data_IF_586784043300
#
_entry.id   IF_586784043300
#
_cell.length_a   1.000
_cell.length_b   1.000
_cell.length_c   1.000
_cell.angle_alpha   90.00
_cell.angle_beta   90.00
_cell.angle_gamma   90.00
#
_symmetry.space_group_name_H-M   'P 1'
#
loop_
_entity.id
_entity.type
_entity.pdbx_description
1 polymer ?
#
# COMPACT_ATOMS: atom_id res chain seq x y z
N UNK A 1 61.12 -22.85 17.18
CA UNK A 1 59.66 -22.70 17.87
C UNK A 1 58.94 -20.75 17.52
N UNK A 2 58.25 -21.66 16.02
CA UNK A 2 57.91 -20.40 15.56
C UNK A 2 56.59 -20.67 16.09
N UNK A 3 55.97 -19.36 16.51
CA UNK A 3 54.97 -18.19 17.30
C UNK A 3 54.45 -18.11 15.54
N UNK A 4 53.43 -18.39 15.76
CA UNK A 4 52.10 -17.84 14.65
C UNK A 4 51.22 -17.19 15.05
N UNK A 5 51.28 -15.92 14.26
CA UNK A 5 50.98 -14.30 14.88
C UNK A 5 49.43 -14.58 14.67
N UNK A 6 48.63 -13.79 15.30
CA UNK A 6 46.94 -13.76 15.12
C UNK A 6 46.42 -13.59 13.81
N UNK A 7 45.73 -14.76 13.16
CA UNK A 7 45.20 -14.17 12.70
C UNK A 7 43.83 -13.26 12.96
N UNK A 8 43.87 -12.57 12.76
CA UNK A 8 42.53 -12.01 13.41
C UNK A 8 41.45 -12.23 11.94
N UNK A 9 40.92 -12.76 12.52
CA UNK A 9 39.20 -13.39 12.01
C UNK A 9 38.41 -12.04 11.61
N UNK A 10 38.77 -11.47 9.94
CA UNK A 10 37.96 -10.35 10.11
C UNK A 10 36.52 -10.53 9.59
N UNK A 11 35.95 -10.93 11.07
CA UNK A 11 34.41 -10.90 11.50
C UNK A 11 33.62 -9.72 11.07
N UNK A 12 33.62 -9.71 9.48
CA UNK A 12 32.56 -8.70 8.50
C UNK A 12 31.37 -8.97 9.12
N UNK A 13 30.64 -8.83 9.64
CA UNK A 13 29.04 -8.99 10.17
C UNK A 13 28.38 -9.11 8.72
N UNK A 14 28.56 -10.59 8.87
CA UNK A 14 27.39 -11.07 7.71
C UNK A 14 26.33 -10.36 7.31
N UNK A 15 26.34 -10.47 5.89
CA UNK A 15 25.34 -9.22 5.34
C UNK A 15 23.46 -9.74 6.07
N UNK A 16 22.86 -9.38 6.66
CA UNK A 16 21.59 -9.15 7.43
C UNK A 16 20.60 -9.35 5.84
N UNK A 17 20.34 -10.41 5.86
CA UNK A 17 19.42 -10.77 4.75
C UNK A 17 18.09 -10.01 4.72
N UNK A 18 17.58 -9.11 5.60
CA UNK A 18 16.69 -8.12 5.71
C UNK A 18 16.61 -6.58 4.89
N UNK A 19 18.55 -6.11 5.31
CA UNK A 19 18.66 -5.12 4.60
C UNK A 19 19.03 -4.99 3.12
N UNK A 20 18.63 -3.91 2.33
CA UNK A 20 18.88 -3.84 1.23
C UNK A 20 20.62 -4.00 0.83
N UNK A 21 20.93 -4.82 -0.27
CA UNK A 21 22.08 -4.29 -0.77
C UNK A 21 22.95 -3.26 -0.90
N UNK A 22 24.13 -2.73 -0.17
CA UNK A 22 24.68 -1.24 0.02
C UNK A 22 24.96 -1.07 -1.49
N UNK A 23 24.78 -1.61 -2.18
CA UNK A 23 24.60 -0.83 -4.02
C UNK A 23 23.60 -0.33 -3.88
N UNK A 24 22.41 0.15 -3.18
CA UNK A 24 21.09 0.40 -3.71
C UNK A 24 20.95 1.22 -2.53
N UNK A 25 21.70 1.23 -1.38
CA UNK A 25 21.77 2.20 -0.13
C UNK A 25 20.93 4.01 -0.49
N UNK A 26 21.69 4.17 -1.30
CA UNK A 26 21.22 5.88 -2.32
C UNK A 26 19.85 6.24 -2.64
N UNK A 27 19.19 4.76 -3.55
CA UNK A 27 17.94 5.02 -3.36
C UNK A 27 16.97 4.59 -2.82
N UNK A 28 17.11 3.42 -1.52
CA UNK A 28 16.26 3.83 -0.28
C UNK A 28 16.50 5.21 0.20
N UNK A 29 17.47 5.80 0.36
CA UNK A 29 17.72 6.92 1.11
C UNK A 29 16.78 8.19 0.50
N UNK A 30 17.23 8.27 -0.56
CA UNK A 30 16.08 9.45 -1.97
C UNK A 30 14.87 9.01 -1.53
N UNK A 31 14.66 7.61 -1.85
CA UNK A 31 12.46 7.27 -2.09
C UNK A 31 12.51 7.66 -0.57
N UNK A 32 13.22 7.65 0.74
CA UNK A 32 12.60 7.73 1.86
C UNK A 32 12.56 9.00 2.27
N UNK A 33 13.13 9.69 1.62
CA UNK A 33 13.26 11.40 2.09
C UNK A 33 12.90 12.04 1.32
N UNK A 34 12.39 11.64 -0.15
CA UNK A 34 11.08 12.49 -0.91
C UNK A 34 9.66 11.83 -0.57
N UNK A 35 9.48 10.51 0.05
CA UNK A 35 8.00 9.99 0.58
C UNK A 35 7.64 10.91 2.23
N UNK A 36 8.88 11.00 2.55
CA UNK A 36 8.83 11.58 4.27
C UNK A 36 8.35 13.15 4.05
N UNK A 37 9.07 14.04 2.75
CA UNK A 37 8.81 15.31 2.42
C UNK A 37 7.16 15.13 1.77
N UNK A 38 7.12 14.60 1.34
CA UNK A 38 5.47 14.32 0.27
C UNK A 38 4.19 14.40 1.59
N UNK A 39 4.59 13.30 2.72
CA UNK A 39 4.38 13.21 3.51
C UNK A 39 4.22 14.00 4.60
N UNK A 40 4.93 14.61 4.96
CA UNK A 40 5.06 16.24 5.94
C UNK A 40 4.27 17.31 5.30
N UNK A 41 4.35 17.65 3.85
CA UNK A 41 3.48 18.42 3.16
C UNK A 41 1.88 18.00 3.32
N UNK A 42 1.79 17.00 3.55
CA UNK A 42 0.03 16.42 3.65
C UNK A 42 -0.65 16.52 4.96
N UNK A 43 0.66 16.41 5.75
CA UNK A 43 0.27 16.84 7.34
C UNK A 43 0.49 18.13 7.95
N UNK A 44 1.15 18.74 6.66
CA UNK A 44 1.00 20.31 6.57
C UNK A 44 -0.64 20.92 6.61
N UNK A 45 -1.62 20.00 5.51
CA UNK A 45 -2.19 20.55 5.32
C UNK A 45 -4.15 19.87 6.32
N UNK A 46 -3.41 19.05 6.67
CA UNK A 46 -3.97 18.69 7.97
C UNK A 46 -3.89 19.70 9.14
N UNK A 47 -2.93 19.63 9.60
CA UNK A 47 -2.60 20.77 10.91
C UNK A 47 -3.47 22.59 10.22
N UNK A 48 -3.07 22.56 9.64
CA UNK A 48 -3.57 24.27 8.45
C UNK A 48 -5.34 23.47 8.43
N UNK A 49 -5.73 22.92 8.09
CA UNK A 49 -7.17 22.52 8.30
C UNK A 49 -7.64 22.92 9.44
N UNK A 50 -7.16 21.76 10.75
CA UNK A 50 -7.47 21.74 12.02
C UNK A 50 -7.21 23.37 12.60
N UNK A 51 -6.88 24.14 12.00
CA UNK A 51 -6.44 25.45 12.63
C UNK A 51 -7.67 26.71 12.11
N UNK A 52 -8.09 26.45 10.68
CA UNK A 52 -8.93 26.86 10.03
C UNK A 52 -10.11 26.58 11.02
N UNK A 53 -10.48 25.68 10.72
CA UNK A 53 -11.71 25.55 11.39
C UNK A 53 -11.73 25.14 12.54
N UNK A 54 -12.69 26.25 13.28
CA UNK A 54 -13.04 26.29 14.43
C UNK A 54 -13.42 25.19 15.18
N UNK A 55 -12.43 23.95 15.09
CA UNK A 55 -12.79 22.62 15.47
C UNK A 55 -12.11 22.19 16.59
N UNK A 56 -12.35 21.44 17.45
CA UNK A 56 -11.21 21.13 18.02
C UNK A 56 -10.04 19.83 17.62
N UNK A 57 -8.87 19.37 17.98
CA UNK A 57 -8.33 18.51 17.46
C UNK A 57 -8.65 16.92 17.67
N UNK A 58 -9.71 16.99 18.86
CA UNK A 58 -10.38 16.38 19.49
C UNK A 58 -11.76 15.48 18.16
N UNK A 59 -12.47 16.40 17.45
CA UNK A 59 -13.19 16.80 16.31
C UNK A 59 -12.34 16.02 15.08
N UNK A 60 -11.30 15.94 14.79
CA UNK A 60 -10.26 15.56 14.08
C UNK A 60 -10.19 14.18 14.01
N UNK A 61 -9.88 13.93 15.10
CA UNK A 61 -9.64 12.43 15.45
C UNK A 61 -11.05 11.59 15.71
N UNK A 62 -12.49 11.77 15.77
CA UNK A 62 -13.46 11.58 15.61
C UNK A 62 -13.52 11.68 14.40
N UNK A 63 -13.44 12.43 13.55
CA UNK A 63 -13.87 12.24 11.62
C UNK A 63 -12.98 10.96 11.50
N UNK A 64 -11.47 11.29 11.56
CA UNK A 64 -10.53 10.36 11.43
C UNK A 64 -11.64 8.31 11.40
N UNK A 65 -12.38 8.05 12.10
CA UNK A 65 -13.13 6.86 12.60
C UNK A 65 -14.85 6.86 12.11
N UNK A 66 -14.95 8.32 12.31
CA UNK A 66 -17.12 9.02 12.35
C UNK A 66 -16.91 9.83 11.52
N UNK A 67 -17.36 9.03 10.21
CA UNK A 67 -17.37 10.22 8.98
C UNK A 67 -18.97 10.62 9.17
N UNK A 68 -19.90 10.53 10.30
CA UNK A 68 -20.81 11.30 10.41
C UNK A 68 -20.46 12.69 11.85
N UNK A 69 -19.47 12.89 12.10
CA UNK A 69 -18.23 13.82 12.71
C UNK A 69 -18.44 15.05 11.46
N UNK A 70 -18.75 16.33 12.34
CA UNK A 70 -18.59 17.60 11.47
C UNK A 70 -17.16 17.31 10.12
N UNK A 71 -17.44 17.86 9.37
CA UNK A 71 -17.06 17.93 8.21
C UNK A 71 -15.88 19.26 7.77
N UNK A 72 -16.22 20.17 8.94
CA UNK A 72 -15.10 21.15 8.99
C UNK A 72 -14.04 21.57 9.18
N UNK A 73 -13.40 20.03 9.72
CA UNK A 73 -12.13 19.67 10.07
C UNK A 73 -10.94 19.19 9.22
N UNK A 74 -11.89 18.89 7.80
CA UNK A 74 -10.85 17.91 7.09
C UNK A 74 -11.08 18.25 5.79
N UNK A 75 -9.59 19.20 5.67
CA UNK A 75 -9.55 19.62 3.88
C UNK A 75 -8.76 17.76 3.57
N UNK A 76 -8.45 17.06 4.30
CA UNK A 76 -7.78 16.01 3.48
C UNK A 76 -9.01 14.82 3.67
N UNK A 77 -9.37 14.01 2.95
CA UNK A 77 -10.01 12.98 2.75
C UNK A 77 -9.59 11.55 3.23
N UNK A 78 -10.24 10.71 3.72
CA UNK A 78 -9.97 9.52 4.64
C UNK A 78 -8.69 8.74 3.79
N UNK A 79 -8.92 8.61 2.50
CA UNK A 79 -8.02 8.03 1.32
C UNK A 79 -6.60 8.65 1.40
N UNK A 80 -6.47 10.38 1.54
CA UNK A 80 -5.21 10.88 1.18
C UNK A 80 -4.67 11.14 3.05
N UNK A 81 -5.51 10.95 4.00
CA UNK A 81 -5.06 10.69 5.27
C UNK A 81 -4.29 9.03 5.46
N UNK A 82 -4.98 7.99 5.28
CA UNK A 82 -4.51 7.00 5.01
C UNK A 82 -2.79 6.76 4.20
N UNK A 83 -2.92 7.53 3.25
CA UNK A 83 -1.99 7.33 2.30
C UNK A 83 -0.61 8.22 2.98
N UNK A 84 -1.12 9.76 3.53
CA UNK A 84 0.11 10.09 4.39
C UNK A 84 0.67 8.97 5.34
N UNK A 85 -0.04 8.49 5.91
CA UNK A 85 0.11 7.43 7.11
C UNK A 85 1.41 6.55 6.57
N UNK A 86 0.84 5.82 5.10
CA UNK A 86 1.44 5.08 4.43
C UNK A 86 2.89 5.23 3.72
N UNK A 87 2.68 6.57 3.75
CA UNK A 87 4.27 7.45 2.77
C UNK A 87 5.11 7.49 4.00
N UNK A 88 4.69 7.58 5.30
CA UNK A 88 5.54 7.87 6.35
C UNK A 88 6.11 6.51 7.19
N UNK A 89 5.01 5.28 6.88
CA UNK A 89 6.22 4.13 7.39
C UNK A 89 7.03 3.44 6.36
N UNK A 90 6.72 3.63 4.80
CA UNK A 90 7.25 3.43 3.72
C UNK A 90 8.77 4.30 3.88
N UNK A 91 8.28 5.22 3.94
CA UNK A 91 9.28 6.58 4.36
C UNK A 91 10.75 5.60 5.54
N UNK A 92 10.25 5.63 6.63
CA UNK A 92 10.57 5.00 7.61
C UNK A 92 11.34 3.73 7.32
N UNK A 93 10.96 3.00 6.93
CA UNK A 93 11.15 1.73 6.31
C UNK A 93 12.60 1.37 5.45
N UNK A 94 11.83 2.29 4.44
CA UNK A 94 13.30 2.57 3.14
C UNK A 94 14.52 3.37 3.96
N UNK A 95 14.13 3.86 4.90
CA UNK A 95 15.57 4.85 5.68
C UNK A 95 16.12 3.94 6.69
N UNK A 96 15.52 2.59 7.19
CA UNK A 96 15.99 1.84 7.79
C UNK A 96 16.36 0.25 6.51
N UNK A 97 16.76 0.93 5.50
CA UNK A 97 16.79 0.20 4.28
C UNK A 97 16.64 -1.55 3.99
N UNK A 98 15.33 -1.68 4.47
CA UNK A 98 14.11 -3.12 4.71
C UNK A 98 14.38 -3.23 3.17
N UNK A 99 14.44 -4.59 2.27
CA UNK A 99 14.26 -5.24 0.98
C UNK A 99 12.49 -5.12 0.80
N UNK A 100 11.84 -4.91 1.77
CA UNK A 100 10.14 -5.44 1.90
C UNK A 100 9.83 -4.21 1.34
N UNK A 101 10.27 -2.68 1.48
CA UNK A 101 9.62 -1.60 1.26
C UNK A 101 9.71 -1.80 -0.19
N UNK A 102 10.26 -1.73 -1.28
CA UNK A 102 10.56 -1.49 -2.69
C UNK A 102 9.04 -1.98 -3.10
N UNK A 103 8.52 -2.64 -3.29
CA UNK A 103 7.10 -2.85 -3.71
C UNK A 103 6.27 -1.88 -3.27
N UNK A 104 6.19 -1.32 -2.01
CA UNK A 104 5.25 -0.74 -1.55
C UNK A 104 5.60 0.45 -1.91
N UNK A 105 7.05 0.99 -2.21
CA UNK A 105 7.57 2.45 -2.43
C UNK A 105 7.26 2.71 -4.13
N UNK A 106 7.17 1.54 -4.92
CA UNK A 106 6.95 1.68 -6.47
C UNK A 106 5.26 1.70 -6.26
N UNK A 107 4.48 1.02 -6.05
CA UNK A 107 3.34 1.21 -5.34
C UNK A 107 2.51 2.35 -5.20
N UNK A 108 3.48 3.40 -4.31
CA UNK A 108 2.99 4.71 -3.87
C UNK A 108 3.89 6.12 -4.65
N UNK A 109 4.60 5.38 -5.94
CA UNK A 109 5.29 5.93 -6.53
C UNK A 109 4.30 5.96 -7.80
N UNK A 110 3.48 4.64 -8.09
CA UNK A 110 2.67 4.66 -9.46
C UNK A 110 1.09 5.55 -8.76
N UNK A 111 1.00 5.14 -7.42
CA UNK A 111 -0.36 6.61 -6.82
C UNK A 111 -0.10 7.95 -6.96
N UNK A 112 1.14 8.38 -6.52
CA UNK A 112 1.46 9.71 -6.78
C UNK A 112 1.32 10.31 -8.26
N UNK A 113 2.10 9.33 -8.99
CA UNK A 113 2.22 9.25 -10.49
C UNK A 113 0.62 9.43 -11.10
N UNK A 114 -0.49 8.81 -10.46
CA UNK A 114 -1.70 8.71 -11.20
C UNK A 114 -2.43 9.89 -10.84
N UNK A 115 -2.23 10.59 -9.85
CA UNK A 115 -3.28 11.59 -9.02
C UNK A 115 -2.51 12.86 -9.55
N UNK A 116 -0.89 12.86 -9.83
CA UNK A 116 -0.54 14.13 -11.07
C UNK A 116 -0.73 13.70 -12.22
N UNK A 117 -1.37 12.88 -12.79
CA UNK A 117 -1.09 13.07 -14.39
C UNK A 117 -3.00 13.59 -14.07
N UNK A 118 -3.94 12.63 -13.18
CA UNK A 118 -5.49 13.68 -13.06
C UNK A 118 -5.18 15.19 -12.72
N UNK A 119 -4.04 15.35 -12.63
CA UNK A 119 -4.06 16.84 -12.19
C UNK A 119 -3.53 17.83 -13.64
N UNK A 120 -2.79 17.05 -14.15
CA UNK A 120 -2.13 17.23 -15.19
C UNK A 120 -3.50 17.63 -16.73
N UNK A 121 -3.99 16.56 -16.36
CA UNK A 121 -5.14 16.29 -17.58
C UNK A 121 -6.31 18.18 -17.28
N UNK A 122 -6.09 18.01 -15.73
CA UNK A 122 -7.26 19.25 -15.22
C UNK A 122 -6.82 20.26 -15.79
N UNK A 123 -5.31 20.90 -15.61
CA UNK A 123 -4.42 21.72 -15.80
C UNK A 123 -4.62 21.84 -17.39
N UNK A 124 -5.26 20.96 -18.18
CA UNK A 124 -5.13 21.59 -19.57
C UNK A 124 -6.79 22.49 -19.62
N UNK A 125 -7.95 22.45 -19.05
CA UNK A 125 -8.61 23.54 -18.59
C UNK A 125 -8.18 24.55 -18.51
N UNK A 126 -8.55 25.86 -19.47
CA UNK A 126 -7.94 27.37 -18.95
C UNK A 126 -8.77 27.76 -17.45
N UNK A 127 -10.13 27.10 -16.94
CA UNK A 127 -11.07 27.84 -16.03
C UNK A 127 -10.68 27.25 -14.46
N UNK A 128 -10.26 25.59 -15.17
CA UNK A 128 -9.19 25.03 -13.78
C UNK A 128 -8.20 25.86 -13.30
N UNK A 129 -7.20 26.46 -14.59
CA UNK A 129 -5.75 26.80 -14.13
C UNK A 129 -6.19 28.45 -13.66
N UNK A 130 -7.57 29.10 -13.74
CA UNK A 130 -7.81 30.52 -13.26
C UNK A 130 -7.89 30.38 -12.20
N UNK A 131 -8.18 29.35 -11.47
CA UNK A 131 -8.53 29.21 -9.82
C UNK A 131 -7.64 28.94 -9.08
N UNK A 132 -6.24 28.50 -9.35
CA UNK A 132 -4.90 28.23 -9.17
C UNK A 132 -4.45 29.90 -8.94
N UNK A 133 -4.81 30.82 -9.95
CA UNK A 133 -4.34 32.27 -9.68
C UNK A 133 -5.07 32.79 -8.59
N UNK A 134 -6.45 32.41 -8.50
CA UNK A 134 -7.63 33.09 -7.78
C UNK A 134 -7.76 32.88 -6.28
N UNK A 135 -7.22 31.83 -6.16
CA UNK A 135 -7.39 30.91 -4.67
C UNK A 135 -6.02 31.26 -3.76
N UNK A 136 -6.48 32.00 -2.87
CA UNK A 136 -5.22 32.29 -1.78
C UNK A 136 -4.18 30.60 -1.66
N UNK A 137 -4.59 30.11 -1.36
CA UNK A 137 -4.04 28.88 -1.20
C UNK A 137 -3.40 27.94 -2.59
N UNK A 138 -4.11 28.12 -4.05
CA UNK A 138 -3.45 27.69 -5.23
C UNK A 138 -1.95 27.55 -5.78
N UNK A 139 -1.01 28.90 -5.24
CA UNK A 139 -0.11 28.49 -5.13
C UNK A 139 0.87 27.49 -4.66
N UNK A 140 0.46 27.04 -2.89
CA UNK A 140 0.48 25.80 -2.17
C UNK A 140 0.41 24.56 -2.55
N UNK A 141 -1.20 24.25 -2.95
CA UNK A 141 -1.73 23.22 -3.61
C UNK A 141 -0.82 23.08 -4.96
N UNK A 142 -0.70 23.68 -5.49
CA UNK A 142 0.26 23.37 -7.22
C UNK A 142 1.53 22.97 -6.41
N UNK A 143 2.57 23.46 -5.95
CA UNK A 143 3.75 23.46 -5.62
C UNK A 143 3.41 21.51 -4.48
N UNK A 144 2.39 21.36 -4.05
CA UNK A 144 2.02 20.22 -3.25
C UNK A 144 1.84 19.41 -4.30
N UNK A 145 1.43 19.46 -5.53
CA UNK A 145 1.16 18.56 -6.53
C UNK A 145 2.23 18.65 -7.42
N UNK A 146 3.10 19.51 -7.57
CA UNK A 146 4.31 19.28 -8.31
C UNK A 146 5.64 18.41 -7.31
N UNK A 147 5.50 18.65 -6.04
CA UNK A 147 6.00 18.13 -5.28
C UNK A 147 5.50 16.47 -5.45
N UNK A 148 4.71 16.15 -5.59
CA UNK A 148 3.96 14.46 -5.54
C UNK A 148 4.56 14.34 -7.01
N UNK A 149 4.30 14.81 -7.83
CA UNK A 149 4.73 14.49 -9.15
C UNK A 149 6.38 14.21 -9.18
N UNK A 150 6.97 15.23 -8.70
CA UNK A 150 8.29 15.00 -8.45
C UNK A 150 9.02 13.85 -7.40
N UNK A 151 8.44 13.52 -5.89
CA UNK A 151 8.81 12.04 -5.62
C UNK A 151 8.60 11.29 -6.52
N UNK A 152 6.94 11.05 -6.94
CA UNK A 152 6.93 10.32 -8.14
C UNK A 152 7.97 9.35 -9.04
N UNK A 153 8.24 10.69 -9.73
CA UNK A 153 9.28 10.43 -10.63
C UNK A 153 10.43 10.05 -9.90
N UNK A 154 11.13 9.97 -9.23
CA UNK A 154 12.74 10.46 -8.15
C UNK A 154 11.68 8.64 -7.97
N UNK A 155 11.28 8.82 -7.12
CA UNK A 155 10.77 6.97 -6.44
C UNK A 155 10.92 6.02 -7.51
N UNK A 156 10.27 6.06 -8.37
CA UNK A 156 10.03 4.93 -9.85
C UNK A 156 11.42 5.01 -10.46
N UNK A 157 12.04 6.05 -10.55
CA UNK A 157 13.52 6.25 -11.47
C UNK A 157 14.40 5.42 -10.85
N UNK A 158 14.20 5.38 -9.46
CA UNK A 158 15.38 4.64 -8.58
C UNK A 158 15.22 3.60 -7.84
N UNK A 159 13.96 3.24 -7.76
CA UNK A 159 13.68 1.76 -7.42
C UNK A 159 13.30 0.89 -8.64
N UNK A 160 12.94 1.13 -9.77
CA UNK A 160 13.18 0.35 -10.81
C UNK A 160 14.61 -0.51 -11.05
N UNK A 161 15.67 0.30 -11.00
CA UNK A 161 17.13 -0.30 -11.46
C UNK A 161 17.17 -1.11 -9.89
N UNK A 162 17.08 -0.79 -8.98
CA UNK A 162 16.99 -1.42 -7.27
C UNK A 162 16.42 -2.78 -7.17
N UNK A 163 16.58 -3.57 -8.90
CA UNK A 163 16.25 -5.71 -8.70
C UNK A 163 16.91 -5.96 -8.22
N UNK A 164 16.76 -6.65 -6.84
CA UNK A 164 17.32 -6.92 -5.85
C UNK A 164 17.53 -8.83 -6.82
N UNK A 165 18.08 -9.07 -7.77
CA UNK A 165 18.21 -10.47 -8.24
C UNK A 165 18.82 -11.19 -7.23
N UNK A 166 18.20 -12.28 -6.62
CA UNK A 166 19.08 -13.08 -5.63
C UNK A 166 19.90 -14.31 -6.19
N UNK A 167 20.36 -13.98 -7.48
CA UNK A 167 21.16 -15.11 -8.57
C UNK A 167 22.64 -14.60 -8.56
N UNK A 168 23.16 -13.94 -7.47
CA UNK A 168 24.72 -13.72 -7.62
C UNK A 168 25.43 -14.35 -6.86
N UNK A 169 24.86 -15.45 -6.24
CA UNK A 169 26.22 -16.19 -5.29
C UNK A 169 26.81 -17.28 -5.70
N UNK A 170 26.81 -17.06 -7.05
CA UNK A 170 27.13 -17.97 -8.02
C UNK A 170 28.43 -16.98 -9.56
N UNK A 171 29.39 -16.02 -9.26
CA UNK A 171 30.18 -15.47 -9.34
C UNK A 171 31.26 -15.17 -8.59
N UNK A 172 32.00 -16.49 -7.69
CA UNK A 172 33.40 -16.08 -7.66
C UNK A 172 33.70 -17.65 -6.94
N UNK A 173 33.96 -18.69 -7.41
CA UNK A 173 34.87 -19.81 -6.67
C UNK A 173 33.54 -21.22 -6.25
N UNK A 174 34.28 -22.25 -7.05
CA UNK A 174 33.34 -23.27 -6.09
C UNK A 174 32.76 -24.58 -7.07
N UNK A 175 32.90 -25.28 -7.69
CA UNK A 175 32.78 -26.53 -8.39
C UNK A 175 32.23 -26.96 -6.99
N UNK A 176 30.42 -27.94 -7.49
CA UNK A 176 30.28 -29.63 -6.71
C UNK A 176 29.77 -28.75 -5.40
N UNK A 177 28.27 -28.21 -5.62
CA UNK A 177 27.37 -28.23 -5.06
C UNK A 177 26.02 -29.43 -5.87
N UNK A 178 25.57 -30.32 -4.91
CA UNK A 178 25.13 -31.27 -5.50
C UNK A 178 23.60 -30.78 -6.07
N UNK A 179 22.66 -31.40 -7.01
CA UNK A 179 21.13 -31.19 -7.23
C UNK A 179 20.68 -32.14 -6.19
N UNK A 180 20.23 -31.36 -4.97
CA UNK A 180 19.74 -31.94 -4.17
C UNK A 180 19.23 -31.54 -2.57
N UNK A 181 18.69 -30.29 -2.19
CA UNK A 181 18.37 -30.64 -0.71
C UNK A 181 17.65 -29.23 -0.60
N UNK A 182 15.86 -29.36 -0.60
CA UNK A 182 15.39 -28.48 -0.21
C UNK A 182 14.89 -27.18 -1.48
N UNK A 183 13.60 -27.63 -1.81
CA UNK A 183 13.14 -25.84 -1.94
C UNK A 183 12.53 -25.13 -1.05
N UNK A 184 13.29 -24.09 -0.25
CA UNK A 184 11.93 -23.14 0.46
C UNK A 184 11.17 -22.31 0.01
N UNK A 185 10.81 -22.98 -1.40
CA UNK A 185 10.02 -21.73 -2.23
C UNK A 185 8.51 -21.94 -2.19
N UNK A 186 8.33 -23.33 -2.17
CA UNK A 186 6.93 -23.82 -2.12
C UNK A 186 6.00 -23.07 -0.94
N UNK A 187 6.86 -22.92 0.44
CA UNK A 187 5.71 -22.50 1.17
C UNK A 187 4.86 -20.93 1.18
N UNK A 188 6.07 -20.13 0.46
CA UNK A 188 5.50 -18.72 0.45
C UNK A 188 4.71 -18.66 -0.88
N UNK A 189 4.88 -19.32 -1.79
CA UNK A 189 4.16 -19.09 -3.03
C UNK A 189 2.40 -19.45 -2.40
N UNK A 190 1.76 -20.23 -2.09
CA UNK A 190 0.74 -20.41 -1.01
C UNK A 190 -0.13 -19.35 -0.43
N UNK A 191 0.91 -18.72 0.69
CA UNK A 191 0.07 -17.43 1.11
C UNK A 191 -0.01 -16.54 0.05
N UNK A 192 0.50 -16.10 -0.92
CA UNK A 192 0.95 -14.87 -1.70
C UNK A 192 -0.11 -15.24 -2.73
N UNK A 193 -0.51 -16.66 -3.25
CA UNK A 193 -1.33 -16.65 -4.16
C UNK A 193 -2.60 -16.77 -3.43
N UNK A 194 -2.95 -16.89 -2.43
CA UNK A 194 -4.48 -16.69 -1.09
C UNK A 194 -4.52 -15.24 -1.17
N UNK A 195 -3.57 -14.20 -0.91
CA UNK A 195 -3.74 -12.97 -0.97
C UNK A 195 -4.10 -12.62 -2.20
N UNK A 196 -3.68 -13.08 -3.43
CA UNK A 196 -3.96 -12.91 -4.65
C UNK A 196 -5.37 -12.63 -5.36
N UNK A 197 -5.90 -14.28 -4.46
CA UNK A 197 -7.22 -14.22 -4.93
C UNK A 197 -8.25 -13.63 -3.69
N UNK A 198 -7.82 -13.12 -3.01
CA UNK A 198 -8.67 -12.51 -1.75
C UNK A 198 -8.74 -10.89 -2.45
N UNK A 199 -7.67 -10.37 -3.03
CA UNK A 199 -7.82 -9.05 -3.81
C UNK A 199 -8.55 -9.44 -4.67
N UNK A 200 -8.30 -10.22 -5.67
CA UNK A 200 -9.22 -10.06 -7.18
C UNK A 200 -10.88 -10.44 -6.66
N UNK A 201 -11.43 -10.98 -5.92
CA UNK A 201 -12.47 -11.42 -5.26
C UNK A 201 -12.90 -9.84 -4.89
N UNK A 202 -12.20 -9.38 -3.89
CA UNK A 202 -12.56 -7.88 -3.76
C UNK A 202 -12.02 -7.19 -4.82
N UNK A 203 -11.90 -7.02 -5.74
CA UNK A 203 -11.15 -6.08 -6.68
C UNK A 203 -12.70 -5.99 -7.76
N UNK A 204 -13.01 -7.65 -8.28
CA UNK A 204 -14.12 -7.83 -9.00
C UNK A 204 -15.76 -7.08 -7.85
N UNK A 205 -16.04 -7.60 -6.68
CA UNK A 205 -16.97 -7.33 -5.83
C UNK A 205 -16.97 -5.71 -5.60
N UNK A 206 -16.38 -5.07 -6.02
CA UNK A 206 -15.76 -3.57 -6.00
C UNK A 206 -16.21 -2.71 -7.04
N UNK A 207 -15.67 -3.46 -8.27
CA UNK A 207 -16.00 -3.39 -9.50
C UNK A 207 -17.57 -4.10 -10.07
N UNK A 208 -18.21 -4.71 -9.26
CA UNK A 208 -19.70 -5.02 -9.56
C UNK A 208 -20.33 -3.97 -9.16
N UNK A 209 -19.97 -3.58 -7.55
CA UNK A 209 -20.84 -1.97 -6.89
C UNK A 209 -20.63 -1.14 -7.71
N UNK A 210 -19.46 -0.39 -8.36
CA UNK A 210 -18.91 0.97 -8.89
C UNK A 210 -20.37 0.48 -10.51
N UNK A 211 -20.01 -0.68 -11.32
CA UNK A 211 -20.78 -0.71 -12.40
C UNK A 211 -22.60 -0.64 -12.16
N UNK A 212 -22.82 -1.60 -10.85
CA UNK A 212 -23.87 -0.64 -10.22
C UNK A 212 -24.45 0.37 -10.24
N UNK A 213 -23.71 0.79 -9.58
CA UNK A 213 -24.02 2.55 -9.19
C UNK A 213 -23.86 3.43 -10.46
N UNK A 214 -23.23 3.33 -11.03
CA UNK A 214 -23.01 3.80 -12.78
C UNK A 214 -23.93 3.65 -13.52
N UNK A 215 -24.77 2.71 -13.29
CA UNK A 215 -25.91 1.90 -14.56
C UNK A 215 -26.60 2.31 -14.06
N UNK A 216 -27.74 3.00 -12.56
CA UNK A 216 -28.62 3.29 -12.30
C UNK A 216 -29.00 4.56 -12.77
N UNK A 217 -30.57 4.28 -12.70
CA UNK A 217 -30.94 5.69 -13.42
C UNK A 217 -30.72 7.10 -12.68
N UNK A 218 -30.55 7.99 -13.71
CA UNK A 218 -30.39 9.15 -12.66
C UNK A 218 -28.62 9.67 -12.63
N UNK A 219 -27.39 8.31 -12.59
CA UNK A 219 -26.44 8.51 -12.73
C UNK A 219 -26.01 8.87 -14.23
N UNK A 220 -25.11 9.77 -14.74
CA UNK A 220 -24.13 9.90 -15.94
C UNK A 220 -22.49 8.97 -15.78
N UNK A 221 -22.62 8.04 -16.55
CA UNK A 221 -21.82 7.16 -16.78
C UNK A 221 -20.33 8.01 -17.09
N UNK A 222 -20.74 8.87 -18.24
CA UNK A 222 -19.62 9.58 -18.86
C UNK A 222 -19.10 10.63 -18.02
N UNK A 223 -20.01 11.55 -17.33
CA UNK A 223 -19.31 12.17 -16.10
C UNK A 223 -18.51 11.56 -15.17
N UNK A 224 -19.07 10.21 -14.53
CA UNK A 224 -18.34 9.60 -13.63
C UNK A 224 -17.11 9.25 -14.11
N UNK A 225 -16.97 8.88 -14.90
CA UNK A 225 -15.70 8.33 -15.84
C UNK A 225 -14.84 9.99 -15.79
N UNK A 226 -15.14 10.84 -16.62
CA UNK A 226 -14.55 11.75 -16.62
C UNK A 226 -14.11 13.04 -15.08
N UNK A 227 -14.68 12.40 -14.06
CA UNK A 227 -14.46 12.57 -13.06
C UNK A 227 -13.40 12.03 -12.42
N UNK A 228 -13.27 10.60 -12.18
CA UNK A 228 -12.06 9.90 -12.00
C UNK A 228 -10.91 10.16 -12.83
N UNK A 229 -10.93 11.05 -14.21
CA UNK A 229 -9.62 11.14 -15.06
C UNK A 229 -9.22 12.57 -14.92
N UNK A 230 -10.16 13.60 -14.72
CA UNK A 230 -9.71 15.13 -14.82
C UNK A 230 -10.60 15.32 -13.53
N UNK A 231 -9.18 16.42 -13.39
CA UNK A 231 -9.51 17.09 -11.73
C UNK A 231 -10.59 18.30 -12.33
N UNK A 232 -10.30 18.72 -13.38
CA UNK A 232 -11.41 20.52 -13.72
C UNK A 232 -12.54 20.13 -13.04
N UNK A 233 -13.27 18.89 -13.50
CA UNK A 233 -14.97 18.70 -13.73
C UNK A 233 -15.34 18.97 -12.09
N UNK A 234 -14.51 18.84 -10.66
CA UNK A 234 -15.10 19.55 -9.55
C UNK A 234 -15.19 20.83 -9.73
N UNK A 235 -14.64 21.85 -10.22
CA UNK A 235 -14.78 23.33 -10.47
C UNK A 235 -13.31 23.68 -9.19
N UNK A 236 -13.30 23.49 -8.10
CA UNK A 236 -13.13 23.64 -7.01
C UNK A 236 -11.47 23.06 -6.70
N UNK A 237 -10.84 24.18 -6.30
CA UNK A 237 -9.58 23.48 -5.53
C UNK A 237 -9.44 22.51 -4.50
N UNK A 238 -9.40 21.30 -4.76
CA UNK A 238 -9.42 20.55 -4.04
C UNK A 238 -7.84 19.39 -3.77
N UNK A 239 -7.19 19.30 -2.44
CA UNK A 239 -6.21 18.81 -2.32
C UNK A 239 -6.59 16.85 -2.14
N UNK A 240 -7.88 16.70 -1.90
CA UNK A 240 -8.53 15.54 -1.83
C UNK A 240 -8.68 15.36 -3.24
N UNK A 241 -8.58 13.86 -3.33
CA UNK A 241 -9.07 13.15 -4.67
C UNK A 241 -10.86 12.74 -4.10
N UNK A 242 -11.89 12.81 -6.09
CA UNK A 242 -12.61 12.30 -5.84
C UNK A 242 -12.51 11.01 -5.19
N UNK A 243 -14.12 10.28 -4.82
CA UNK A 243 -14.27 9.72 -4.51
C UNK A 243 -14.23 8.95 -6.01
N UNK A 244 -14.95 8.86 -7.02
CA UNK A 244 -14.50 8.43 -8.51
C UNK A 244 -13.28 8.01 -8.94
N UNK A 245 -12.09 8.66 -8.75
CA UNK A 245 -10.57 8.07 -8.75
C UNK A 245 -10.44 7.07 -7.51
N UNK A 246 -10.98 7.63 -6.81
CA UNK A 246 -9.83 6.53 -5.42
C UNK A 246 -10.77 5.31 -5.45
N UNK A 247 -12.16 5.28 -6.04
CA UNK A 247 -12.86 4.05 -6.10
C UNK A 247 -12.38 3.58 -7.37
N UNK A 248 -12.29 3.82 -8.59
CA UNK A 248 -11.56 3.46 -9.64
C UNK A 248 -9.98 2.85 -10.17
N UNK A 249 -9.42 3.84 -9.19
CA UNK A 249 -7.90 3.50 -8.16
C UNK A 249 -7.91 2.09 -7.70
N UNK A 250 -8.52 2.20 -6.81
CA UNK A 250 -8.71 1.10 -5.46
C UNK A 250 -9.16 -0.35 -6.53
N UNK A 251 -10.19 -0.65 -7.19
CA UNK A 251 -10.44 -1.54 -8.18
C UNK A 251 -9.02 -1.94 -8.90
N UNK A 252 -8.38 -1.09 -9.78
CA UNK A 252 -7.37 -1.12 -10.52
C UNK A 252 -6.40 -1.53 -9.69
N UNK A 253 -5.50 -0.92 -8.63
CA UNK A 253 -5.16 -1.47 -7.57
C UNK A 253 -5.17 -2.97 -6.97
N UNK A 254 -6.20 -3.56 -6.75
CA UNK A 254 -6.72 -4.53 -6.36
C UNK A 254 -6.62 -5.68 -7.31
N UNK A 255 -6.82 -5.78 -8.40
CA UNK A 255 -6.69 -6.54 -9.54
C UNK A 255 -5.64 -6.53 -9.91
N UNK A 256 -4.54 -5.38 -10.43
CA UNK A 256 -3.47 -5.58 -10.46
C UNK A 256 -2.15 -6.48 -9.35
N UNK A 257 -2.49 -6.13 -8.18
CA UNK A 257 -1.96 -6.72 -7.01
C UNK A 257 -1.89 -8.27 -7.17
N UNK A 258 -3.64 -8.44 -7.24
CA UNK A 258 -4.05 -9.83 -7.11
C UNK A 258 -3.26 -10.73 -8.20
N UNK A 259 -3.37 -9.82 -9.62
CA UNK A 259 -2.57 -10.75 -10.53
C UNK A 259 -1.63 -11.02 -10.59
N UNK A 260 -0.78 -10.03 -10.06
CA UNK A 260 0.36 -10.15 -9.91
C UNK A 260 0.93 -11.13 -8.75
N UNK A 261 0.49 -11.08 -7.54
CA UNK A 261 0.29 -12.03 -6.56
C UNK A 261 0.09 -13.87 -6.94
N UNK A 262 -1.32 -13.95 -7.92
CA UNK A 262 -1.75 -15.55 -8.42
C UNK A 262 -0.69 -15.66 -8.98
N UNK A 263 0.59 -15.15 -9.97
CA UNK A 263 1.36 -15.29 -10.93
C UNK A 263 2.71 -15.75 -9.98
N UNK A 264 2.55 -15.21 -8.49
CA UNK A 264 4.05 -16.06 -7.86
C UNK A 264 4.97 -15.10 -8.04
N UNK A 265 4.56 -13.56 -8.28
CA UNK A 265 5.68 -12.91 -8.29
C UNK A 265 5.71 -12.45 -6.31
N UNK A 266 6.94 -13.00 -6.09
CA UNK A 266 7.47 -12.79 -4.60
C UNK A 266 7.24 -11.25 -4.14
N UNK A 267 7.59 -10.38 -4.96
CA UNK A 267 8.33 -8.72 -4.66
C UNK A 267 6.64 -8.22 -4.46
N UNK A 268 5.84 -8.73 -4.59
CA UNK A 268 4.58 -7.82 -3.85
C UNK A 268 4.30 -7.65 -2.90
N UNK A 269 4.79 -8.47 -2.12
CA UNK A 269 4.36 -8.58 -0.64
C UNK A 269 4.30 -7.00 0.11
N UNK A 270 5.21 -6.21 -0.17
CA UNK A 270 5.30 -4.61 0.32
C UNK A 270 4.20 -3.98 0.14
N UNK A 271 3.61 -4.22 -1.38
CA UNK A 271 2.11 -3.54 -1.92
C UNK A 271 1.45 -4.20 -1.43
N UNK A 272 1.12 -5.59 -1.44
CA UNK A 272 -0.12 -5.84 -0.87
C UNK A 272 -0.29 -5.50 0.77
N UNK A 273 1.10 -5.90 1.80
CA UNK A 273 0.40 -5.10 3.05
C UNK A 273 -0.07 -4.08 2.93
N UNK A 274 0.74 -2.99 2.18
CA UNK A 274 0.32 -1.27 2.04
C UNK A 274 -1.07 -1.20 2.21
N UNK A 275 -1.66 -2.00 0.53
CA UNK A 275 -3.01 -1.53 -0.07
C UNK A 275 -3.88 -2.41 1.16
N UNK A 276 -3.85 -3.36 1.65
CA UNK A 276 -4.53 -4.15 2.25
C UNK A 276 -4.78 -3.19 3.26
N UNK A 277 -3.88 -2.94 3.90
CA UNK A 277 -3.77 -1.99 5.57
C UNK A 277 -4.59 -0.74 4.95
N UNK A 278 -4.68 -0.08 3.72
CA UNK A 278 -5.45 0.90 3.55
C UNK A 278 -7.06 0.53 3.65
N UNK A 279 -7.04 -0.50 2.84
CA UNK A 279 -8.34 -0.81 2.57
C UNK A 279 -9.04 -1.73 4.04
N UNK A 280 -8.72 -1.70 4.65
CA UNK A 280 -8.92 -2.55 6.02
C UNK A 280 -9.41 -1.20 6.56
N UNK A 281 -9.14 -0.12 6.83
CA UNK A 281 -8.71 1.48 7.63
C UNK A 281 -10.35 2.14 6.77
N UNK A 282 -10.27 2.15 5.25
CA UNK A 282 -11.72 2.60 5.04
C UNK A 282 -12.59 1.11 5.16
N UNK A 283 -12.49 -0.16 5.23
CA UNK A 283 -13.81 -0.75 5.40
C UNK A 283 -14.10 -0.63 6.90
N UNK A 284 -13.37 -0.50 8.08
CA UNK A 284 -13.94 -0.48 9.58
C UNK A 284 -14.29 0.83 9.28
N UNK A 285 -14.04 2.25 8.65
CA UNK A 285 -14.68 3.25 8.71
C UNK A 285 -15.72 3.15 8.71
N UNK A 286 -16.27 2.73 7.22
CA UNK A 286 -17.62 2.31 6.69
C UNK A 286 -18.29 1.33 7.34
N UNK A 287 -17.89 0.14 8.17
CA UNK A 287 -18.77 -0.77 9.73
C UNK A 287 -18.80 0.29 10.49
N UNK A 288 -17.99 1.53 11.10
CA UNK A 288 -18.36 2.77 12.05
C UNK A 288 -19.55 3.21 11.65
N UNK A 289 -19.21 3.93 10.23
CA UNK A 289 -20.55 4.50 9.87
C UNK A 289 -22.09 3.96 10.00
N UNK A 290 -21.70 2.93 9.12
CA UNK A 290 -23.09 2.01 9.37
C UNK A 290 -23.48 1.81 11.08
N UNK A 291 -22.57 1.24 12.16
CA UNK A 291 -22.73 1.59 12.92
C UNK A 291 -23.26 2.51 13.89
N UNK A 292 -23.21 4.17 14.06
CA UNK A 292 -23.51 5.00 13.97
C UNK A 292 -24.75 5.62 13.33
N UNK A 293 -24.97 5.34 12.25
CA UNK A 293 -26.42 5.60 11.59
C UNK A 293 -27.33 5.00 11.81
N UNK A 294 -27.22 3.63 12.87
CA UNK A 294 -27.86 2.71 12.97
C UNK A 294 -28.71 1.75 11.52
N UNK A 295 -27.82 1.86 10.44
CA UNK A 295 -28.07 1.54 9.19
C UNK A 295 -27.95 0.08 9.01
N UNK A 296 -27.29 -0.87 10.20
CA UNK A 296 -27.32 -1.75 10.12
C UNK A 296 -28.59 -3.00 10.12
N UNK A 297 -29.66 -2.05 10.47
CA UNK A 297 -30.83 -3.20 11.15
C UNK A 297 -31.79 -2.44 9.83
N UNK A 298 -31.68 -1.65 9.27
CA UNK A 298 -32.34 -0.86 7.72
C UNK A 298 -31.79 -2.00 6.70
N UNK A 299 -30.37 -2.45 6.75
CA UNK A 299 -29.94 -2.79 5.59
C UNK A 299 -30.14 -4.44 5.53
N UNK A 300 -30.54 -5.18 6.19
CA UNK A 300 -31.51 -6.52 5.98
C UNK A 300 -33.07 -6.38 5.10
N UNK A 301 -33.45 -5.18 5.75
CA UNK A 301 -35.03 -5.00 4.89
C UNK A 301 -34.59 -4.98 2.91
N UNK A 302 -33.63 -4.82 2.48
CA UNK A 302 -33.33 -5.13 1.07
C UNK A 302 -32.62 -5.94 0.82
N UNK A 303 -32.44 -7.07 -0.33
CA UNK A 303 -31.66 -7.63 -0.74
C UNK A 303 -29.85 -7.08 -1.26
N UNK A 304 -30.11 -5.66 -1.55
CA UNK A 304 -29.08 -4.73 -1.82
C UNK A 304 -28.33 -4.69 -0.53
N UNK A 305 -28.76 -4.28 0.46
CA UNK A 305 -28.42 -4.17 1.31
C UNK A 305 -27.93 -5.54 2.04
N UNK A 306 -28.47 -6.66 2.18
CA UNK A 306 -27.51 -7.60 2.59
C UNK A 306 -26.76 -8.20 1.61
N UNK A 307 -26.49 -8.05 0.50
CA UNK A 307 -25.41 -7.88 -0.30
C UNK A 307 -24.39 -7.29 -0.19
N UNK A 308 -24.47 -5.83 0.29
CA UNK A 308 -23.46 -4.89 0.55
C UNK A 308 -22.82 -5.53 2.03
N UNK A 309 -23.67 -5.66 3.01
CA UNK A 309 -23.21 -6.41 4.12
C UNK A 309 -22.25 -7.22 3.97
N UNK A 310 -22.24 -7.99 3.36
CA UNK A 310 -22.04 -9.44 3.03
C UNK A 310 -20.60 -9.17 2.68
N UNK A 311 -20.78 -8.06 1.15
CA UNK A 311 -19.58 -7.62 0.57
C UNK A 311 -18.70 -6.64 1.57
N UNK A 312 -18.98 -6.28 2.64
CA UNK A 312 -18.51 -5.33 3.91
C UNK A 312 -17.68 -6.35 4.56
N UNK A 313 -18.60 -7.02 5.43
CA UNK A 313 -17.93 -8.46 5.65
C UNK A 313 -16.60 -9.32 5.15
N UNK A 314 -17.00 -9.54 4.15
CA UNK A 314 -15.78 -10.39 3.02
C UNK A 314 -14.70 -9.39 2.73
N UNK A 315 -14.76 -7.98 2.98
CA UNK A 315 -13.97 -7.01 2.54
C UNK A 315 -12.51 -6.99 4.01
N UNK A 316 -13.37 -7.09 5.00
CA UNK A 316 -12.88 -7.17 6.45
C UNK A 316 -12.02 -8.32 6.79
N UNK A 317 -12.59 -9.34 6.39
CA UNK A 317 -11.98 -10.93 6.56
C UNK A 317 -11.08 -10.71 5.42
N UNK A 318 -10.78 -10.70 4.43
CA UNK A 318 -10.28 -10.71 3.31
C UNK A 318 -8.71 -9.54 4.17
N UNK A 319 -8.92 -8.49 3.71
CA UNK A 319 -8.00 -7.41 4.24
C UNK A 319 -7.13 -8.19 5.75
N UNK A 320 -7.56 -8.52 6.68
CA UNK A 320 -7.28 -8.80 8.06
C UNK A 320 -6.26 -10.12 7.56
N UNK A 321 -6.57 -10.91 6.50
CA UNK A 321 -6.11 -12.26 6.10
C UNK A 321 -5.10 -11.93 5.51
N UNK A 322 -5.24 -11.18 4.77
CA UNK A 322 -4.39 -11.03 3.52
C UNK A 322 -2.84 -10.04 4.62
N UNK A 323 -2.99 -8.90 5.22
CA UNK A 323 -2.25 -8.56 6.50
C UNK A 323 -1.41 -9.27 7.18
N UNK A 324 -1.96 -10.30 7.85
CA UNK A 324 -1.67 -11.42 8.59
C UNK A 324 -0.77 -12.59 7.67
N UNK A 325 -1.29 -13.08 6.77
CA UNK A 325 -0.49 -13.88 5.56
C UNK A 325 0.85 -13.14 4.95
N UNK A 326 0.87 -12.07 5.11
CA UNK A 326 1.92 -11.06 4.19
C UNK A 326 2.80 -10.81 5.74
N UNK A 327 2.37 -10.60 6.72
CA UNK A 327 3.15 -10.44 7.69
C UNK A 327 4.25 -11.72 8.46
N UNK A 328 3.17 -12.77 8.07
CA UNK A 328 3.34 -14.26 9.24
C UNK A 328 4.79 -15.07 9.01
N UNK A 329 4.95 -15.02 9.49
CA UNK A 329 6.10 -16.30 9.55
C UNK A 329 8.00 -15.66 9.35
N UNK A 330 8.11 -14.22 9.04
CA UNK A 330 9.11 -13.96 8.48
C UNK A 330 9.89 -13.35 10.14
N UNK A 331 9.33 -12.83 12.04
CA UNK A 331 9.85 -12.00 12.52
C UNK A 331 10.13 -12.68 13.53
N UNK A 332 10.44 -13.98 13.61
CA UNK A 332 11.48 -14.75 14.85
C UNK A 332 12.76 -15.23 14.52
N UNK A 333 13.86 -14.87 15.08
CA UNK A 333 15.17 -15.62 15.13
C UNK A 333 14.93 -17.08 15.01
N UNK A 334 13.85 -17.45 15.34
CA UNK A 334 13.87 -19.41 15.50
C UNK A 334 13.31 -20.39 14.55
N UNK A 335 12.68 -19.62 13.34
CA UNK A 335 11.63 -19.80 11.90
C UNK A 335 11.85 -20.76 11.39
N UNK A 336 12.72 -21.76 11.51
CA UNK A 336 12.74 -22.63 10.59
C UNK A 336 13.28 -24.30 10.84
N UNK A 337 13.31 -24.55 12.11
CA UNK A 337 14.34 -25.71 12.38
C UNK A 337 13.25 -27.15 12.98
N UNK A 338 11.78 -26.58 13.38
CA UNK A 338 11.21 -27.19 14.18
C UNK A 338 10.35 -28.22 14.00
N UNK A 339 10.06 -28.28 12.62
CA UNK A 339 9.38 -29.05 11.84
C UNK A 339 9.57 -30.22 11.30
N UNK A 340 10.83 -30.00 10.94
CA UNK A 340 11.64 -31.41 9.86
C UNK A 340 11.93 -32.17 11.09
N UNK A 341 13.10 -31.86 11.90
CA UNK A 341 13.38 -32.59 13.35
C UNK A 341 12.64 -33.73 13.90
N UNK A 342 11.06 -33.44 13.99
CA UNK A 342 10.12 -34.65 15.06
C UNK A 342 9.64 -35.52 13.77
N UNK A 343 9.96 -35.15 12.39
CA UNK A 343 9.51 -36.19 11.23
C UNK A 343 10.76 -37.32 10.80
N UNK A 344 11.43 -37.04 10.71
CA UNK A 344 13.10 -37.54 10.46
C UNK A 344 13.04 -38.44 12.07
N UNK A 345 12.86 -38.06 13.22
CA UNK A 345 13.11 -38.81 14.56
C UNK A 345 12.06 -39.81 14.68
N UNK A 346 11.07 -40.17 14.01
CA UNK A 346 9.72 -40.68 14.28
C UNK A 346 10.08 -42.13 13.16
N UNK A 347 10.52 -41.90 11.93
CA UNK A 347 11.03 -42.89 10.47
C UNK A 347 12.29 -43.46 11.04
N UNK A 348 12.92 -43.27 12.21
CA UNK A 348 14.41 -43.98 12.33
C UNK A 348 14.50 -45.30 13.28
N UNK A 349 12.98 -45.55 14.03
CA UNK A 349 13.32 -46.94 14.80
C UNK A 349 12.25 -48.09 14.50
N UNK A 350 12.12 -48.06 13.43
CA UNK A 350 11.56 -49.81 13.23
C UNK A 350 12.72 -50.16 12.35
N UNK A 351 13.96 -50.17 12.34
CA UNK A 351 14.73 -51.35 11.40
C UNK A 351 15.96 -52.01 12.36
N UNK A 352 15.34 -52.60 13.44
CA UNK A 352 16.47 -53.82 14.00
C UNK A 352 15.11 -54.44 14.30
N UNK A 353 14.67 -55.97 14.00
CA UNK A 353 14.19 -57.11 14.42
C UNK A 353 15.55 -58.07 13.67
#
# INVERSE_FOLDING_TARGET
MVMQDGGTVDVRPGHDPRRAAPEHSGAYLATGLCLALYALAMLGWTVYGIAESDGSTWDFVEGLFNPGASPAAQLLGPYEWAFTVVFLVVAGLALAQRRVVRTAALLSGFLLLAVSAREGVGLLDAAYRDQYSNDPLGGWALATRGLGLLTALVVLTVMFPATERRGGATALGGRDAAPGSGEPDAGWRRPTRISGVLFLLNGLAQLAWTVRNVTSPGMDAGRYLRDAVDASVLGNLHVAATVEFTTVGSVVVLLVLGVLAVRGRRDVRGALVVFAAVQLYLTVRTVVWLAVTDFFNRTFETTEGALSMVTTAFALAAMTSVVLLATGRGFGPYGGARAETFRTALDGRYSER
#
